data_IF_228543982618
#
_entry.id   IF_228543982618
#
_cell.length_a   1.000
_cell.length_b   1.000
_cell.length_c   1.000
_cell.angle_alpha   90.00
_cell.angle_beta   90.00
_cell.angle_gamma   90.00
#
_symmetry.space_group_name_H-M   'P 1'
#
loop_
_entity.id
_entity.type
_entity.pdbx_description
1 polymer ?
#
# COMPACT_ATOMS: atom_id res chain seq x y z
N UNK A 1 -14.14 -29.56 -27.55
CA UNK A 1 -13.93 -29.07 -26.36
C UNK A 1 -12.42 -28.51 -25.70
N UNK A 2 -12.10 -27.51 -25.96
CA UNK A 2 -10.94 -27.13 -25.25
C UNK A 2 -10.41 -26.39 -24.00
N UNK A 3 -9.67 -27.58 -23.16
CA UNK A 3 -9.59 -27.07 -22.14
C UNK A 3 -8.90 -25.82 -22.30
N UNK A 4 -9.61 -24.60 -21.34
CA UNK A 4 -8.70 -23.61 -20.92
C UNK A 4 -7.26 -23.99 -20.45
N UNK A 5 -6.29 -23.18 -21.01
CA UNK A 5 -4.48 -23.16 -20.83
C UNK A 5 -4.49 -22.35 -19.81
N UNK A 6 -4.31 -22.44 -18.27
CA UNK A 6 -4.16 -21.53 -17.43
C UNK A 6 -3.23 -20.73 -18.02
N UNK A 7 -4.01 -19.36 -18.45
CA UNK A 7 -2.44 -18.31 -18.61
C UNK A 7 -1.62 -18.38 -17.62
N UNK A 8 -0.47 -18.64 -17.80
CA UNK A 8 0.46 -18.75 -16.87
C UNK A 8 0.78 -17.02 -15.76
N UNK A 9 0.24 -16.87 -14.48
CA UNK A 9 0.54 -16.00 -13.92
C UNK A 9 1.88 -15.56 -14.38
N UNK A 10 2.18 -14.05 -14.23
CA UNK A 10 2.55 -13.03 -14.33
C UNK A 10 3.96 -13.35 -13.19
N UNK A 11 5.25 -14.04 -13.32
CA UNK A 11 6.25 -13.99 -12.29
C UNK A 11 5.86 -12.87 -10.97
N UNK A 12 5.81 -11.61 -11.78
CA UNK A 12 5.65 -10.39 -10.16
C UNK A 12 4.08 -10.78 -9.38
N UNK A 13 3.58 -10.94 -10.18
CA UNK A 13 2.13 -11.48 -9.20
C UNK A 13 2.59 -12.34 -8.43
N UNK A 14 3.10 -13.78 -8.72
CA UNK A 14 3.40 -15.24 -8.06
C UNK A 14 4.37 -14.31 -7.06
N UNK A 15 5.68 -13.60 -7.26
CA UNK A 15 5.85 -13.49 -6.29
C UNK A 15 5.10 -12.68 -5.41
N UNK A 16 4.40 -11.41 -5.39
CA UNK A 16 3.84 -10.73 -4.61
C UNK A 16 2.72 -11.78 -4.33
N UNK A 17 1.99 -12.60 -4.24
CA UNK A 17 1.23 -14.08 -3.80
C UNK A 17 1.68 -14.17 -2.54
N UNK A 18 3.45 -14.38 -2.85
CA UNK A 18 3.99 -15.45 -2.24
C UNK A 18 4.32 -14.55 -0.67
N UNK A 19 4.58 -13.44 -1.53
CA UNK A 19 5.21 -12.00 -0.39
C UNK A 19 3.57 -12.11 0.73
N UNK A 20 2.71 -12.14 0.29
CA UNK A 20 1.56 -11.75 1.14
C UNK A 20 1.21 -13.06 2.02
N UNK A 21 1.77 -14.28 1.43
CA UNK A 21 1.66 -15.64 1.94
C UNK A 21 2.70 -15.54 3.20
N UNK A 22 3.61 -15.24 2.76
CA UNK A 22 4.85 -15.11 4.01
C UNK A 22 4.59 -14.29 4.89
N UNK A 23 3.80 -13.17 4.64
CA UNK A 23 3.32 -12.46 5.57
C UNK A 23 1.97 -12.81 6.81
N UNK A 24 0.97 -13.22 5.75
CA UNK A 24 -0.28 -13.73 6.67
C UNK A 24 -0.54 -15.25 6.75
N UNK A 25 0.11 -16.25 6.31
CA UNK A 25 -0.68 -17.32 6.23
C UNK A 25 -0.38 -17.93 7.91
N UNK A 26 -2.09 -18.17 8.21
CA UNK A 26 -1.62 -18.85 9.35
C UNK A 26 -1.70 -20.55 9.51
N UNK A 27 -1.32 -21.23 8.59
CA UNK A 27 -1.26 -22.95 8.11
C UNK A 27 0.42 -22.71 7.86
N UNK A 28 1.32 -21.49 7.46
CA UNK A 28 2.76 -21.83 7.60
C UNK A 28 3.48 -20.83 8.90
N UNK A 29 4.14 -21.89 9.79
CA UNK A 29 4.47 -21.62 11.09
C UNK A 29 5.80 -20.57 11.12
N UNK A 30 6.49 -20.13 9.79
CA UNK A 30 7.18 -19.49 9.12
C UNK A 30 6.66 -17.94 8.96
N UNK A 31 5.73 -18.13 8.73
CA UNK A 31 4.88 -16.54 8.74
C UNK A 31 4.93 -15.54 9.57
N UNK A 32 4.95 -14.60 9.13
CA UNK A 32 4.81 -13.11 10.27
C UNK A 32 3.70 -13.00 11.01
N UNK A 33 2.51 -13.24 10.81
CA UNK A 33 1.38 -13.57 11.25
C UNK A 33 1.19 -14.47 12.59
N UNK A 34 1.79 -15.80 11.97
CA UNK A 34 1.93 -17.22 12.86
C UNK A 34 3.05 -16.90 14.16
N UNK A 35 4.02 -16.38 13.58
CA UNK A 35 5.19 -16.12 14.53
C UNK A 35 4.90 -15.34 15.31
N UNK A 36 4.27 -14.45 15.65
CA UNK A 36 3.65 -13.15 16.49
C UNK A 36 3.05 -13.99 16.97
N UNK A 37 1.99 -14.53 16.35
CA UNK A 37 1.00 -15.24 17.21
C UNK A 37 1.20 -15.97 18.76
N UNK A 38 2.64 -17.06 18.34
CA UNK A 38 3.09 -17.80 19.16
C UNK A 38 3.69 -16.89 19.70
N UNK A 39 4.53 -16.01 19.63
CA UNK A 39 5.22 -15.08 20.27
C UNK A 39 4.25 -14.45 21.74
N UNK A 40 3.21 -14.35 21.33
CA UNK A 40 1.83 -13.71 22.72
C UNK A 40 1.64 -14.67 23.20
N UNK A 41 1.25 -16.19 22.62
CA UNK A 41 0.92 -17.55 23.62
C UNK A 41 2.15 -17.32 24.24
N UNK A 42 3.12 -17.59 24.01
CA UNK A 42 4.44 -18.11 24.74
C UNK A 42 4.53 -16.95 25.67
N UNK A 43 4.39 -15.43 25.40
CA UNK A 43 4.41 -14.54 27.07
C UNK A 43 3.48 -14.72 27.97
N UNK A 44 2.30 -14.90 27.44
CA UNK A 44 1.17 -14.95 28.01
C UNK A 44 1.44 -16.49 29.08
N UNK A 45 1.93 -17.67 28.86
CA UNK A 45 2.30 -18.84 29.56
C UNK A 45 3.69 -18.21 30.34
N UNK A 46 4.36 -17.37 29.73
CA UNK A 46 5.58 -17.01 30.56
C UNK A 46 5.18 -15.98 31.75
N UNK A 47 4.37 -15.42 31.75
CA UNK A 47 3.74 -14.86 33.19
C UNK A 47 2.58 -15.82 33.54
N UNK A 48 2.65 -16.29 33.14
CA UNK A 48 2.11 -17.75 34.42
C UNK A 48 0.02 -17.67 34.47
N UNK A 49 -0.34 -16.51 32.80
CA UNK A 49 -1.78 -16.79 32.17
C UNK A 49 -2.35 -18.08 31.93
N UNK A 50 -1.50 -18.93 31.79
CA UNK A 50 -1.67 -20.14 30.88
C UNK A 50 -1.11 -21.03 31.49
N UNK A 51 -1.76 -22.29 31.96
CA UNK A 51 -1.70 -23.56 32.72
C UNK A 51 -1.02 -25.02 31.97
N UNK A 52 -0.61 -24.52 30.25
CA UNK A 52 -0.39 -26.09 29.79
C UNK A 52 0.62 -25.96 29.46
N UNK A 53 1.20 -27.29 29.40
CA UNK A 53 2.62 -27.75 28.89
C UNK A 53 2.85 -27.18 27.59
N UNK A 54 3.77 -26.03 27.12
CA UNK A 54 4.29 -25.35 26.65
C UNK A 54 5.46 -25.56 26.84
N UNK A 55 6.32 -26.30 26.17
CA UNK A 55 7.86 -26.69 26.41
C UNK A 55 8.26 -25.44 25.22
N UNK A 56 7.78 -24.63 24.43
CA UNK A 56 7.91 -23.47 23.84
C UNK A 56 9.42 -22.76 23.91
N UNK A 57 10.38 -22.54 23.39
CA UNK A 57 11.38 -22.04 23.17
C UNK A 57 10.71 -20.60 22.27
N UNK A 58 10.80 -19.72 22.94
CA UNK A 58 10.71 -18.59 22.32
C UNK A 58 10.85 -18.06 20.98
N UNK A 59 9.72 -17.75 20.20
CA UNK A 59 10.01 -17.46 18.68
C UNK A 59 10.89 -16.44 18.32
N UNK A 60 12.05 -16.86 17.56
CA UNK A 60 13.25 -16.11 17.29
C UNK A 60 12.30 -15.29 15.51
N UNK A 61 11.80 -14.12 16.16
CA UNK A 61 11.58 -13.04 14.83
C UNK A 61 12.22 -12.39 14.18
N UNK A 62 13.24 -12.35 14.93
CA UNK A 62 14.54 -10.65 14.41
C UNK A 62 14.54 -11.23 12.90
N UNK A 63 15.11 -12.36 12.60
CA UNK A 63 16.18 -13.37 11.24
C UNK A 63 14.77 -13.02 10.61
N UNK A 64 13.23 -13.07 11.06
CA UNK A 64 11.69 -13.62 9.77
C UNK A 64 11.82 -11.70 9.59
N UNK A 65 12.04 -10.86 9.94
CA UNK A 65 11.97 -9.38 10.03
C UNK A 65 12.84 -8.97 8.70
N UNK A 66 14.05 -9.10 9.25
CA UNK A 66 14.77 -8.93 8.07
C UNK A 66 14.70 -9.47 6.95
N UNK A 67 14.48 -10.75 6.72
CA UNK A 67 14.59 -12.05 5.32
C UNK A 67 12.69 -11.15 5.23
N UNK A 68 12.10 -10.79 5.42
CA UNK A 68 10.72 -10.51 4.86
C UNK A 68 11.04 -8.84 5.02
N UNK A 69 11.80 -8.18 5.21
CA UNK A 69 12.12 -6.78 4.91
C UNK A 69 13.41 -6.47 3.43
N UNK A 70 14.14 -7.66 3.41
CA UNK A 70 14.51 -8.02 2.22
C UNK A 70 13.94 -8.20 1.10
N UNK A 71 12.98 -8.88 1.34
CA UNK A 71 12.00 -9.25 -0.04
C UNK A 71 10.86 -8.14 -0.42
N UNK A 72 10.81 -7.54 0.21
CA UNK A 72 9.50 -5.80 0.30
C UNK A 72 10.47 -5.11 -0.30
N UNK A 73 11.88 -5.23 -0.26
CA UNK A 73 12.80 -4.22 -0.80
C UNK A 73 12.81 -4.91 -1.95
N UNK A 74 13.14 -6.04 -2.65
CA UNK A 74 13.68 -6.51 -3.97
C UNK A 74 12.13 -6.44 -4.51
N UNK A 75 10.92 -6.33 -4.19
CA UNK A 75 9.64 -5.96 -5.17
C UNK A 75 9.56 -4.67 -5.23
N UNK A 76 10.25 -3.66 -4.47
CA UNK A 76 10.14 -2.07 -4.44
C UNK A 76 11.26 -1.52 -4.91
N UNK A 77 12.81 -2.39 -4.96
CA UNK A 77 13.72 -1.64 -5.29
C UNK A 77 13.90 -2.16 -6.78
N UNK A 78 14.85 -1.36 -7.63
CA UNK A 78 15.07 -1.51 -8.83
C UNK A 78 16.75 -1.15 -9.17
N UNK A 79 17.15 -0.94 -10.62
CA UNK A 79 18.58 -0.61 -10.79
C UNK A 79 18.79 0.91 -10.80
N UNK A 80 17.74 1.72 -10.90
CA UNK A 80 17.62 3.10 -10.75
C UNK A 80 16.27 4.06 -10.23
N UNK A 81 16.42 4.88 -9.99
CA UNK A 81 15.09 5.86 -9.42
C UNK A 81 14.07 5.39 -10.35
N UNK A 82 13.91 5.41 -11.70
CA UNK A 82 12.57 5.19 -12.62
C UNK A 82 12.05 3.91 -12.48
N UNK A 83 13.32 2.80 -12.12
CA UNK A 83 12.82 0.90 -11.91
C UNK A 83 12.03 1.44 -10.79
N UNK A 84 13.13 2.21 -9.51
CA UNK A 84 11.99 2.03 -8.44
C UNK A 84 10.64 2.47 -8.18
N UNK A 85 10.73 3.94 -8.83
CA UNK A 85 9.50 4.25 -9.21
C UNK A 85 8.37 3.06 -9.81
N UNK A 86 8.53 2.29 -11.04
CA UNK A 86 7.93 1.50 -11.91
C UNK A 86 7.27 0.59 -10.97
N UNK A 87 8.35 -0.14 -10.32
CA UNK A 87 8.42 -1.15 -9.35
C UNK A 87 7.62 -0.95 -7.68
N UNK A 88 7.71 0.20 -7.25
CA UNK A 88 6.34 1.07 -6.77
C UNK A 88 5.05 1.18 -7.25
N UNK A 89 4.74 1.39 -8.23
CA UNK A 89 3.46 1.81 -8.49
C UNK A 89 2.89 0.46 -9.67
N UNK A 90 3.57 -0.39 -9.42
CA UNK A 90 3.38 -1.98 -9.66
C UNK A 90 2.78 -2.23 -8.61
N UNK A 91 3.33 -2.04 -7.38
CA UNK A 91 3.07 -3.17 -6.00
C UNK A 91 1.80 -2.49 -6.09
N UNK A 92 1.68 -1.28 -5.73
CA UNK A 92 0.71 -0.27 -5.42
C UNK A 92 -0.73 -0.68 -5.79
N UNK A 93 -0.64 -0.32 -7.00
CA UNK A 93 -1.58 -0.90 -7.59
C UNK A 93 -2.16 -1.82 -8.04
N UNK A 94 -0.87 -3.25 -8.28
CA UNK A 94 -1.23 -4.78 -7.69
C UNK A 94 -2.43 -4.88 -6.65
N UNK A 95 -2.06 -4.24 -5.28
CA UNK A 95 -2.28 -4.81 -4.18
C UNK A 95 -3.46 -3.39 -4.59
N UNK A 96 -4.08 -2.68 -4.65
CA UNK A 96 -5.43 -1.92 -4.23
C UNK A 96 -6.65 -3.04 -5.33
N UNK A 97 -5.88 -3.30 -6.76
CA UNK A 97 -6.19 -4.09 -7.55
C UNK A 97 -6.80 -5.42 -7.10
N UNK A 98 -6.35 -5.80 -6.12
CA UNK A 98 -6.60 -7.33 -5.65
C UNK A 98 -6.86 -7.57 -4.38
N UNK A 99 -6.84 -6.27 -3.31
CA UNK A 99 -7.05 -6.28 -2.03
C UNK A 99 -8.47 -7.36 -1.72
N UNK A 100 -8.63 -8.02 -1.04
CA UNK A 100 -9.66 -9.07 -0.62
C UNK A 100 -10.84 -7.81 0.36
N UNK A 101 -12.08 -8.10 -0.16
CA UNK A 101 -13.16 -6.98 0.27
C UNK A 101 -13.61 -8.17 1.70
N UNK A 102 -13.61 -9.54 1.57
CA UNK A 102 -14.32 -10.13 2.68
C UNK A 102 -13.76 -9.77 3.79
N UNK A 103 -14.94 -9.74 4.84
CA UNK A 103 -14.39 -9.11 6.18
C UNK A 103 -13.23 -10.70 6.95
N UNK A 104 -13.18 -11.60 6.61
CA UNK A 104 -12.90 -12.39 7.31
C UNK A 104 -11.38 -12.37 6.65
N UNK A 105 -11.13 -11.99 5.35
CA UNK A 105 -9.63 -11.86 5.47
C UNK A 105 -8.73 -10.54 6.18
N UNK A 106 -9.32 -10.36 7.52
CA UNK A 106 -8.91 -9.09 7.73
C UNK A 106 -7.82 -8.75 7.72
N UNK A 107 -7.07 -9.69 8.63
CA UNK A 107 -5.30 -10.20 8.86
C UNK A 107 -4.71 -9.93 7.30
N UNK A 108 -5.01 -10.54 6.59
CA UNK A 108 -4.50 -10.47 5.37
C UNK A 108 -4.36 -9.17 4.76
N UNK A 109 -5.58 -8.58 4.73
CA UNK A 109 -5.71 -7.02 4.40
C UNK A 109 -4.46 -6.00 5.32
N UNK A 110 -5.31 -5.98 6.72
CA UNK A 110 -4.16 -5.92 7.55
C UNK A 110 -2.97 -5.69 7.87
N UNK A 111 -1.97 -6.86 7.48
CA UNK A 111 -0.71 -7.56 7.68
C UNK A 111 0.02 -7.96 6.24
N UNK A 112 -1.12 -8.18 5.62
CA UNK A 112 -0.54 -8.15 4.05
C UNK A 112 -0.07 -6.88 3.42
N UNK A 113 -1.93 -6.57 2.62
CA UNK A 113 -2.20 -5.27 1.76
C UNK A 113 -1.38 -4.05 2.48
N UNK A 114 -2.20 -3.49 3.29
CA UNK A 114 -1.63 -2.65 4.03
C UNK A 114 -0.23 -2.37 4.03
N UNK A 115 0.37 -3.19 4.89
CA UNK A 115 1.89 -3.43 5.11
C UNK A 115 2.29 -3.15 4.20
N UNK A 116 2.39 -4.26 2.96
CA UNK A 116 3.33 -3.95 1.49
C UNK A 116 2.94 -2.59 1.10
N UNK A 117 1.68 -2.01 0.96
CA UNK A 117 1.11 -0.70 0.58
C UNK A 117 1.93 0.75 1.46
N UNK A 118 1.67 1.01 2.36
CA UNK A 118 2.43 1.48 3.17
C UNK A 118 3.98 1.56 3.03
N UNK A 119 4.87 0.27 2.84
CA UNK A 119 6.60 0.07 3.00
C UNK A 119 6.53 0.72 1.72
N UNK A 120 5.94 0.47 0.44
CA UNK A 120 6.46 0.61 -0.80
C UNK A 120 6.05 2.21 -0.88
N UNK A 121 5.34 3.16 0.16
CA UNK A 121 5.31 4.14 0.34
C UNK A 121 5.98 5.23 0.75
N UNK A 122 6.30 4.85 1.69
CA UNK A 122 7.34 4.72 3.49
C UNK A 122 9.09 5.15 2.27
N UNK A 123 9.29 4.43 1.59
CA UNK A 123 10.24 4.25 0.88
C UNK A 123 10.79 4.87 -0.06
N UNK A 124 9.45 5.49 -0.68
CA UNK A 124 9.09 6.61 -1.66
C UNK A 124 9.12 7.90 -0.87
N UNK A 125 8.37 7.93 -0.10
CA UNK A 125 8.25 9.12 0.98
C UNK A 125 10.11 9.68 1.22
N UNK A 126 10.80 8.48 1.80
CA UNK A 126 11.91 8.65 2.25
C UNK A 126 12.67 9.47 1.37
N UNK A 127 12.88 8.39 0.44
CA UNK A 127 14.22 9.07 -0.97
C UNK A 127 13.20 10.25 -1.40
N UNK A 128 12.34 10.65 -1.76
CA UNK A 128 11.62 12.25 -2.15
C UNK A 128 12.57 12.47 -0.75
N UNK A 129 12.18 12.30 0.73
CA UNK A 129 12.32 13.44 1.62
C UNK A 129 13.70 13.98 1.56
N UNK A 130 15.05 12.87 1.16
CA UNK A 130 16.14 12.91 1.20
C UNK A 130 16.40 13.84 0.35
N UNK A 131 15.74 13.38 -1.17
CA UNK A 131 16.23 14.41 -2.54
C UNK A 131 15.87 16.17 -2.56
N UNK A 132 15.06 15.82 -1.41
CA UNK A 132 14.56 17.43 -1.54
C UNK A 132 14.97 17.92 -0.14
N UNK A 133 15.47 17.63 0.82
CA UNK A 133 15.95 18.08 1.73
C UNK A 133 15.13 18.77 2.98
N UNK A 134 13.86 17.94 2.61
CA UNK A 134 13.38 17.90 4.11
C UNK A 134 13.88 16.93 5.40
N UNK A 135 14.89 16.01 4.56
CA UNK A 135 15.59 15.60 5.88
C UNK A 135 16.81 16.01 6.17
N UNK A 136 17.27 17.30 6.88
CA UNK A 136 18.87 17.39 7.11
C UNK A 136 19.69 16.73 8.19
N UNK A 137 19.41 15.52 8.34
CA UNK A 137 20.36 15.00 9.27
C UNK A 137 21.70 14.61 8.47
N UNK A 138 22.56 14.87 8.82
CA UNK A 138 24.01 14.79 7.83
C UNK A 138 24.28 13.03 7.86
N UNK A 139 23.65 12.52 8.55
CA UNK A 139 24.17 11.53 8.83
C UNK A 139 23.11 10.25 7.17
N UNK A 140 21.57 11.15 7.45
CA UNK A 140 21.57 10.29 6.64
C UNK A 140 21.38 11.08 5.27
N UNK A 141 21.90 12.11 4.92
CA UNK A 141 22.31 12.63 4.05
C UNK A 141 23.65 11.58 3.41
N UNK A 142 24.25 11.50 4.07
CA UNK A 142 25.54 10.98 3.46
C UNK A 142 25.75 9.10 3.19
N UNK A 143 24.19 8.67 4.11
CA UNK A 143 23.80 7.69 3.45
C UNK A 143 23.41 7.78 2.20
N UNK A 144 22.06 8.60 1.93
CA UNK A 144 22.11 8.63 0.60
C UNK A 144 22.45 9.09 -0.76
N UNK A 145 23.53 9.98 -0.29
CA UNK A 145 24.76 10.22 -1.07
C UNK A 145 25.52 8.90 -1.65
N UNK A 146 25.62 7.86 -0.92
CA UNK A 146 26.35 6.47 -0.84
C UNK A 146 25.25 5.63 -1.57
N UNK A 147 23.89 5.83 -1.98
CA UNK A 147 23.54 4.87 -2.59
C UNK A 147 23.71 4.69 -3.82
N UNK A 148 23.92 2.95 -3.79
CA UNK A 148 24.11 2.17 -5.13
C UNK A 148 22.35 1.15 -5.19
N UNK A 149 22.50 0.90 -6.46
CA UNK A 149 21.15 0.52 -6.81
C UNK A 149 21.48 -0.66 -7.31
N UNK A 150 20.78 -1.79 -7.12
CA UNK A 150 20.68 -3.44 -7.07
C UNK A 150 22.41 -3.86 -6.20
N UNK A 151 22.66 -3.27 -5.08
CA UNK A 151 23.67 -3.97 -4.38
C UNK A 151 22.90 -3.74 -3.01
N UNK A 152 22.92 -5.38 -2.35
CA UNK A 152 21.94 -6.07 -1.35
C UNK A 152 23.17 -5.51 -0.23
N UNK A 153 24.02 -4.99 0.01
CA UNK A 153 25.32 -4.66 1.04
C UNK A 153 25.36 -2.97 0.94
N UNK A 154 24.36 -2.17 -0.09
CA UNK A 154 24.65 -1.03 -0.18
C UNK A 154 24.12 -0.26 1.82
N UNK A 155 25.05 0.66 1.98
CA UNK A 155 24.84 1.62 3.42
C UNK A 155 23.32 2.08 3.76
N UNK A 156 23.05 2.61 2.69
CA UNK A 156 21.73 3.12 2.65
C UNK A 156 20.67 2.39 2.89
N UNK A 157 20.90 0.62 1.94
CA UNK A 157 20.00 0.05 2.06
C UNK A 157 19.95 -0.90 3.32
N UNK A 158 21.20 -1.13 4.09
CA UNK A 158 21.17 -2.09 4.78
C UNK A 158 20.86 -1.36 6.41
N UNK A 159 21.36 0.43 6.50
CA UNK A 159 21.30 1.09 7.72
C UNK A 159 20.02 1.89 7.87
N UNK A 160 19.42 2.10 6.50
CA UNK A 160 17.86 2.72 6.18
C UNK A 160 16.44 2.24 5.96
N UNK A 161 17.00 2.00 4.87
CA UNK A 161 15.24 1.54 4.43
C UNK A 161 15.08 0.04 4.99
N UNK A 162 16.17 -1.27 5.12
CA UNK A 162 15.47 -2.37 5.95
C UNK A 162 15.38 -1.89 7.29
N UNK A 163 15.75 -0.96 8.20
CA UNK A 163 14.98 -0.49 9.53
C UNK A 163 14.13 0.06 9.14
N UNK A 164 13.93 0.84 8.49
CA UNK A 164 12.60 1.56 8.17
C UNK A 164 11.46 0.18 7.29
N UNK A 165 11.33 -0.47 6.81
CA UNK A 165 10.55 -1.43 6.58
C UNK A 165 9.91 -2.73 7.76
N UNK A 166 11.17 -2.42 8.40
CA UNK A 166 11.14 -3.68 9.53
C UNK A 166 10.24 -2.87 10.59
N UNK A 167 10.50 -1.52 10.78
CA UNK A 167 9.53 -0.34 11.65
C UNK A 167 8.03 -0.51 11.07
N UNK A 168 7.78 -0.34 9.65
CA UNK A 168 6.40 -0.80 9.24
C UNK A 168 5.95 -1.93 9.39
N UNK A 169 6.57 -3.14 9.41
CA UNK A 169 5.98 -4.54 9.49
C UNK A 169 5.40 -4.74 11.30
N UNK A 170 5.82 -3.64 12.08
CA UNK A 170 5.84 -3.45 13.44
C UNK A 170 4.59 -2.86 14.10
N UNK A 171 4.56 -2.13 13.31
CA UNK A 171 3.22 -0.92 13.69
C UNK A 171 2.18 -1.35 14.32
N UNK A 172 1.80 -2.75 13.33
CA UNK A 172 0.19 -3.03 13.07
C UNK A 172 -0.06 -4.25 14.30
N UNK A 173 1.07 -4.84 14.88
CA UNK A 173 1.44 -6.20 15.38
C UNK A 173 1.02 -6.73 16.81
N UNK A 174 0.84 -5.10 17.42
CA UNK A 174 -0.04 -5.42 18.65
C UNK A 174 -1.41 -5.83 18.73
N UNK A 175 -1.80 -5.70 17.41
CA UNK A 175 -3.51 -5.95 17.35
C UNK A 175 -3.46 -7.58 16.80
N UNK A 176 -2.38 -8.10 16.61
CA UNK A 176 -2.38 -9.95 17.13
C UNK A 176 -2.28 -10.28 18.55
N UNK A 177 -2.41 -9.59 19.24
CA UNK A 177 -2.54 -9.95 20.65
C UNK A 177 -3.81 -10.32 20.94
N UNK A 178 -3.82 -11.57 21.73
CA UNK A 178 -5.14 -12.20 22.19
C UNK A 178 -6.33 -11.50 22.33
N UNK A 179 -6.20 -10.38 23.26
CA UNK A 179 -6.98 -9.60 23.85
C UNK A 179 -7.24 -8.50 22.68
N UNK A 180 -6.59 -7.84 21.99
CA UNK A 180 -6.79 -6.85 21.49
C UNK A 180 -7.61 -7.85 19.77
N UNK A 181 -7.38 -8.98 19.65
CA UNK A 181 -7.77 -9.93 18.79
C UNK A 181 -9.63 -10.02 18.95
N UNK A 182 -9.45 -10.23 20.39
CA UNK A 182 -10.85 -10.97 21.01
C UNK A 182 -11.71 -9.41 20.88
N UNK A 183 -11.59 -8.47 21.55
CA UNK A 183 -11.88 -7.18 21.25
C UNK A 183 -12.44 -6.87 20.04
N UNK A 184 -11.43 -6.62 18.85
CA UNK A 184 -11.76 -6.77 17.02
C UNK A 184 -12.93 -7.60 16.77
N UNK A 185 -12.70 -8.79 16.86
CA UNK A 185 -13.25 -10.04 15.88
C UNK A 185 -14.94 -10.83 17.41
N UNK A 186 -14.65 -10.06 18.31
CA UNK A 186 -15.17 -11.01 19.22
C UNK A 186 -14.52 -12.18 19.63
N UNK A 187 -15.32 -13.35 20.45
CA UNK A 187 -14.97 -14.31 21.09
C UNK A 187 -15.20 -15.38 19.28
N UNK A 188 -14.50 -16.07 18.92
CA UNK A 188 -14.36 -17.10 17.54
C UNK A 188 -14.79 -16.28 16.36
N UNK A 189 -14.26 -15.17 16.30
CA UNK A 189 -14.32 -14.18 14.57
C UNK A 189 -16.02 -13.65 14.59
N UNK A 190 -16.70 -13.78 15.52
CA UNK A 190 -18.11 -13.44 15.06
C UNK A 190 -18.81 -12.06 14.98
N UNK A 191 -17.98 -10.87 15.42
CA UNK A 191 -17.95 -9.64 14.62
C UNK A 191 -17.13 -9.41 13.70
N UNK A 192 -17.68 -8.31 12.85
CA UNK A 192 -16.78 -7.87 11.46
C UNK A 192 -15.85 -6.83 12.37
N UNK A 193 -14.39 -6.88 12.40
CA UNK A 193 -13.41 -6.29 12.07
C UNK A 193 -13.24 -4.79 11.67
N UNK A 194 -14.28 -4.67 10.67
CA UNK A 194 -14.36 -3.29 9.92
C UNK A 194 -15.14 -2.50 10.79
N UNK A 195 -15.77 -2.97 12.07
CA UNK A 195 -16.91 -2.22 12.58
C UNK A 195 -16.40 -1.22 12.94
N UNK A 196 -18.15 -0.10 13.55
CA UNK A 196 -17.29 0.89 14.60
C UNK A 196 -17.10 0.78 15.64
N UNK A 197 -16.22 1.12 16.18
CA UNK A 197 -16.23 0.60 18.16
C UNK A 197 -16.87 2.13 18.91
N UNK A 198 -17.35 1.71 20.18
CA UNK A 198 -17.46 2.90 20.84
C UNK A 198 -16.11 3.57 21.01
N UNK A 199 -16.26 4.73 21.66
CA UNK A 199 -14.96 5.56 22.21
C UNK A 199 -14.38 4.68 23.09
N UNK A 200 -15.09 3.94 24.11
CA UNK A 200 -14.27 3.53 25.32
C UNK A 200 -13.64 1.90 24.51
N UNK A 201 -14.24 1.69 23.73
CA UNK A 201 -13.52 0.15 23.45
C UNK A 201 -12.44 0.59 22.59
N UNK A 202 -13.08 1.19 21.92
CA UNK A 202 -11.82 1.83 20.76
C UNK A 202 -10.62 2.14 21.82
N UNK A 203 -10.47 2.95 23.00
CA UNK A 203 -9.09 3.30 23.64
C UNK A 203 -8.82 2.05 24.34
N UNK A 204 -9.79 1.20 24.81
CA UNK A 204 -8.71 -0.20 25.25
C UNK A 204 -7.88 -1.09 24.42
N UNK A 205 -8.97 -0.81 23.14
CA UNK A 205 -8.50 -1.10 21.41
C UNK A 205 -6.58 -0.76 21.62
N UNK A 206 -6.84 0.70 21.26
CA UNK A 206 -5.54 0.89 21.36
C UNK A 206 -4.45 0.87 22.38
N UNK A 207 -4.91 0.91 23.28
CA UNK A 207 -4.03 0.75 25.08
C UNK A 207 -3.36 -0.86 24.47
N UNK A 208 -3.97 -1.90 24.32
CA UNK A 208 -3.20 -3.14 24.10
C UNK A 208 -3.12 -3.16 22.86
N UNK A 209 -3.10 -2.72 22.22
CA UNK A 209 -2.29 -2.82 20.55
C UNK A 209 -1.18 -1.97 21.02
N UNK A 210 -1.09 -1.04 21.51
CA UNK A 210 0.18 -0.20 21.79
C UNK A 210 0.78 -1.11 23.27
N UNK A 211 0.83 -1.62 24.12
CA UNK A 211 1.43 -2.91 25.04
C UNK A 211 1.57 -3.65 24.37
N UNK A 212 0.95 -4.31 23.49
CA UNK A 212 1.41 -5.36 22.59
C UNK A 212 2.47 -5.19 21.68
N UNK A 213 2.75 -4.36 20.99
CA UNK A 213 3.11 -3.65 20.22
C UNK A 213 5.02 -3.69 21.18
N UNK A 214 4.46 -2.63 21.85
CA UNK A 214 5.74 -2.42 22.84
C UNK A 214 6.94 -3.58 23.81
N UNK A 215 5.84 -4.35 24.21
CA UNK A 215 6.18 -5.75 24.55
C UNK A 215 7.49 -7.04 23.73
N UNK A 216 6.03 -6.70 22.52
CA UNK A 216 7.03 -7.75 21.69
C UNK A 216 8.92 -6.81 21.05
N UNK A 217 8.33 -5.26 20.58
CA UNK A 217 9.48 -4.50 20.59
C UNK A 217 10.76 -4.72 21.57
N UNK A 218 10.65 -4.74 22.94
CA UNK A 218 11.40 -5.01 23.79
C UNK A 218 11.98 -6.18 23.87
N UNK A 219 11.09 -7.35 23.60
CA UNK A 219 11.92 -8.56 23.74
C UNK A 219 12.47 -9.15 22.98
N UNK A 220 11.79 -8.82 21.50
CA UNK A 220 12.33 -9.37 20.17
C UNK A 220 13.03 -9.01 19.46
N UNK A 221 13.43 -7.66 19.35
CA UNK A 221 14.52 -6.79 18.49
C UNK A 221 15.79 -6.95 18.57
N UNK A 222 16.58 -7.78 19.11
CA UNK A 222 17.66 -7.87 19.78
C UNK A 222 18.59 -7.81 18.83
N UNK A 223 20.43 -8.11 19.27
CA UNK A 223 21.32 -8.03 18.31
C UNK A 223 21.27 -9.62 17.78
N UNK A 224 21.49 -9.89 16.45
CA UNK A 224 22.01 -11.12 16.48
C UNK A 224 23.53 -11.81 16.70
N UNK A 225 23.78 -13.22 17.05
CA UNK A 225 24.62 -13.46 17.01
C UNK A 225 25.53 -13.48 15.90
N UNK A 226 27.30 -13.13 16.53
CA UNK A 226 27.90 -12.96 15.20
C UNK A 226 28.41 -14.07 14.82
N UNK A 227 28.44 -14.90 13.42
CA UNK A 227 29.01 -15.98 13.37
C UNK A 227 30.19 -15.76 12.32
N UNK A 228 31.51 -16.17 12.78
CA UNK A 228 32.83 -15.64 12.60
C UNK A 228 33.33 -15.30 13.65
N UNK A 229 35.45 -15.29 13.51
CA UNK A 229 35.90 -15.46 14.40
C UNK A 229 37.14 -14.06 14.38
N UNK A 230 36.66 -13.20 13.97
CA UNK A 230 37.24 -11.72 13.76
C UNK A 230 36.27 -10.71 15.38
N UNK A 231 37.05 -10.89 16.41
CA UNK A 231 36.45 -9.62 17.54
C UNK A 231 36.57 -8.48 16.42
N UNK A 232 37.12 -8.08 15.83
CA UNK A 232 36.88 -6.34 15.63
C UNK A 232 35.49 -6.19 14.36
N UNK A 233 35.46 -7.53 13.94
CA UNK A 233 34.59 -7.66 12.71
C UNK A 233 33.07 -7.68 13.57
N UNK A 234 33.07 -8.89 14.82
CA UNK A 234 32.24 -8.96 16.03
C UNK A 234 31.63 -7.67 16.47
N UNK A 235 32.60 -6.74 16.78
CA UNK A 235 32.01 -5.29 17.36
C UNK A 235 31.56 -4.17 16.62
N UNK A 236 31.90 -4.23 15.29
CA UNK A 236 31.66 -3.40 13.84
C UNK A 236 30.07 -3.50 13.70
N UNK A 237 29.86 -4.88 13.38
CA UNK A 237 28.59 -5.38 13.03
C UNK A 237 27.73 -5.62 13.97
N UNK A 238 27.86 -5.68 15.79
CA UNK A 238 27.27 -5.54 16.71
C UNK A 238 27.01 -3.88 16.96
N UNK A 239 27.80 -2.75 17.02
CA UNK A 239 27.28 -1.96 16.73
C UNK A 239 26.81 -1.18 15.71
N UNK A 240 26.88 -1.35 14.23
CA UNK A 240 26.02 -1.67 13.12
C UNK A 240 24.65 -1.62 13.39
N UNK A 241 24.39 -2.76 14.22
CA UNK A 241 23.10 -3.65 14.51
C UNK A 241 22.12 -2.94 15.61
N UNK A 242 22.96 -2.47 16.55
CA UNK A 242 22.56 -1.35 17.84
C UNK A 242 21.86 -0.04 17.23
N UNK A 243 23.11 0.45 15.88
CA UNK A 243 22.02 1.60 15.30
C UNK A 243 21.14 1.21 14.62
N UNK A 244 21.04 0.33 13.70
CA UNK A 244 19.54 -0.30 13.20
C UNK A 244 18.39 -0.45 14.13
N UNK A 245 18.55 -1.14 15.46
CA UNK A 245 17.79 -1.25 16.48
C UNK A 245 17.04 0.25 17.19
N UNK A 246 18.25 1.07 17.40
CA UNK A 246 17.60 2.55 18.05
C UNK A 246 16.76 3.30 16.63
N UNK A 247 17.18 3.49 15.42
CA UNK A 247 16.43 3.99 14.63
C UNK A 247 14.90 3.26 14.58
N UNK A 248 14.68 1.57 14.36
CA UNK A 248 13.37 1.05 14.38
C UNK A 248 12.77 1.29 15.59
N UNK A 249 13.69 1.55 16.89
CA UNK A 249 12.79 2.52 17.94
C UNK A 249 12.44 3.41 17.72
N UNK A 250 13.29 4.55 17.03
CA UNK A 250 12.68 6.06 16.89
C UNK A 250 12.13 6.34 15.82
N UNK A 251 11.90 5.06 14.76
CA UNK A 251 10.55 5.04 14.04
C UNK A 251 8.92 4.94 14.35
N UNK A 252 9.13 4.15 15.19
CA UNK A 252 8.09 3.14 16.56
C UNK A 252 7.62 4.12 17.00
N UNK A 253 8.40 4.84 17.97
CA UNK A 253 8.12 5.54 19.03
C UNK A 253 7.51 6.98 18.57
N UNK A 254 7.46 7.48 17.39
CA UNK A 254 7.36 8.39 16.23
C UNK A 254 5.74 8.85 16.33
N UNK A 255 4.58 8.39 17.29
CA UNK A 255 2.99 8.91 17.22
C UNK A 255 3.23 10.46 18.38
N UNK A 256 4.61 10.40 18.91
CA UNK A 256 4.47 11.22 19.75
C UNK A 256 5.42 12.47 19.50
N UNK A 257 6.51 12.29 18.93
CA UNK A 257 7.22 13.29 18.97
C UNK A 257 7.63 14.39 17.64
N UNK A 258 6.52 14.26 16.48
CA UNK A 258 6.66 14.94 15.64
C UNK A 258 7.85 15.36 14.98
N UNK A 259 8.84 14.39 15.06
CA UNK A 259 10.48 14.28 14.29
C UNK A 259 10.01 14.17 12.67
N UNK A 260 10.85 14.59 11.87
CA UNK A 260 10.99 14.86 10.27
C UNK A 260 10.69 13.50 10.00
N UNK A 261 11.13 12.60 10.21
CA UNK A 261 11.39 11.15 10.07
C UNK A 261 10.10 10.42 10.66
N UNK A 262 9.29 10.60 11.28
CA UNK A 262 8.25 10.04 11.91
C UNK A 262 7.05 10.34 10.76
N UNK A 263 7.31 11.80 9.63
CA UNK A 263 6.15 11.48 8.49
C UNK A 263 6.13 10.84 7.99
N UNK A 264 7.68 9.82 7.56
CA UNK A 264 7.50 9.00 6.56
C UNK A 264 6.86 8.01 6.84
N UNK A 265 6.12 7.63 7.60
CA UNK A 265 5.70 6.61 8.40
C UNK A 265 4.27 6.74 8.39
N UNK A 266 3.77 7.98 9.27
CA UNK A 266 2.53 8.60 9.80
C UNK A 266 1.77 8.59 8.40
N UNK A 267 2.52 9.35 7.31
CA UNK A 267 1.42 9.69 6.34
C UNK A 267 1.08 8.54 5.40
N UNK A 268 2.08 7.72 4.85
CA UNK A 268 1.61 6.54 4.35
C UNK A 268 0.62 5.63 5.23
N UNK A 269 0.54 5.58 6.31
CA UNK A 269 -0.39 5.13 7.19
C UNK A 269 -1.58 5.18 7.07
N UNK A 270 -1.80 6.70 7.21
CA UNK A 270 -3.34 7.17 7.67
C UNK A 270 -4.16 7.38 5.73
N UNK A 271 -2.93 7.10 4.53
CA UNK A 271 -3.35 7.37 3.56
C UNK A 271 -3.99 5.64 2.69
N UNK A 272 -3.07 4.97 3.49
CA UNK A 272 -3.29 3.22 2.95
C UNK A 272 -4.85 3.09 3.74
N UNK A 273 -4.88 3.13 5.01
CA UNK A 273 -6.28 3.18 5.86
C UNK A 273 -7.38 3.49 5.28
N UNK A 274 -7.42 4.77 3.98
CA UNK A 274 -7.96 5.13 3.14
C UNK A 274 -8.27 4.45 1.57
N UNK A 275 -7.16 4.42 1.05
CA UNK A 275 -6.80 3.49 -0.23
C UNK A 275 -7.52 2.50 -0.23
N UNK A 276 -7.16 1.42 0.59
CA UNK A 276 -7.52 0.09 0.80
C UNK A 276 -8.71 -0.26 1.43
N UNK A 277 -9.57 -1.18 1.01
CA UNK A 277 -10.99 -1.65 1.89
C UNK A 277 -10.57 -1.98 3.41
N UNK A 278 -11.45 -1.75 4.13
CA UNK A 278 -11.38 -1.93 5.61
C UNK A 278 -11.69 -1.47 6.42
N UNK A 279 -12.48 -0.34 6.24
CA UNK A 279 -13.97 -0.07 6.82
C UNK A 279 -15.56 0.15 6.39
N UNK A 280 -16.08 -0.45 7.11
CA UNK A 280 -17.37 -0.56 6.65
C UNK A 280 -18.22 0.14 6.13
N UNK A 281 -17.71 1.56 5.67
CA UNK A 281 -18.35 2.19 4.52
C UNK A 281 -17.26 2.89 2.83
N UNK A 282 -16.57 1.97 2.93
CA UNK A 282 -15.54 2.10 1.51
C UNK A 282 -16.52 2.21 0.80
N UNK A 283 -15.91 3.76 -0.15
CA UNK A 283 -16.74 3.66 -1.02
C UNK A 283 -15.41 4.06 -2.08
N UNK A 284 -15.24 3.23 -3.39
CA UNK A 284 -14.35 3.21 -3.92
C UNK A 284 -14.14 4.65 -4.70
N UNK A 285 -15.42 5.05 -5.40
CA UNK A 285 -15.47 6.19 -6.08
C UNK A 285 -14.80 7.66 -5.34
N UNK A 286 -14.72 7.67 -3.98
CA UNK A 286 -14.58 8.48 -2.84
C UNK A 286 -12.47 8.60 -2.85
N UNK A 287 -11.89 7.30 -3.48
CA UNK A 287 -10.23 7.33 -3.19
C UNK A 287 -9.87 8.26 -3.53
N UNK A 288 -10.44 9.51 -4.64
CA UNK A 288 -9.72 10.56 -4.96
C UNK A 288 -9.53 11.72 -3.34
N UNK A 289 -10.09 11.41 -2.86
CA UNK A 289 -10.90 12.36 -1.49
C UNK A 289 -9.55 12.16 -0.38
N UNK A 290 -9.19 10.98 -0.54
CA UNK A 290 -7.64 10.85 0.69
C UNK A 290 -6.90 12.09 0.37
N UNK A 291 -6.88 12.63 -0.58
CA UNK A 291 -5.64 13.75 -0.33
C UNK A 291 -6.50 15.00 0.54
N UNK A 292 -8.26 15.06 0.35
CA UNK A 292 -8.32 16.11 1.55
C UNK A 292 -8.79 15.40 2.69
N UNK A 293 -8.68 14.09 2.93
CA UNK A 293 -8.47 13.51 4.58
C UNK A 293 -7.44 14.08 4.69
N UNK A 294 -5.98 14.09 4.12
CA UNK A 294 -4.51 14.43 4.71
C UNK A 294 -4.72 15.90 5.04
N UNK A 295 -5.12 16.88 3.94
CA UNK A 295 -5.10 18.19 3.98
C UNK A 295 -5.81 18.74 5.62
N UNK A 296 -7.11 17.65 5.73
CA UNK A 296 -7.69 18.30 6.74
C UNK A 296 -7.29 17.74 8.15
N UNK A 297 -6.40 16.27 7.96
CA UNK A 297 -5.20 15.96 9.34
C UNK A 297 -4.62 17.32 9.10
N UNK A 298 -4.12 17.53 8.41
CA UNK A 298 -2.94 19.03 8.82
C UNK A 298 -3.60 20.49 9.18
N UNK A 299 -4.70 20.66 8.70
CA UNK A 299 -5.81 21.89 9.36
C UNK A 299 -6.00 21.70 10.80
N UNK A 300 -6.36 20.29 11.19
CA UNK A 300 -6.23 19.97 13.02
C UNK A 300 -4.78 19.62 13.71
N UNK A 301 -3.61 20.50 12.62
CA UNK A 301 -2.61 20.11 13.20
C UNK A 301 -1.77 18.46 13.61
N UNK A 302 -2.48 17.47 12.73
CA UNK A 302 -2.02 16.24 13.14
C UNK A 302 -1.06 15.65 12.45
N UNK A 303 -0.54 16.35 11.44
CA UNK A 303 0.38 15.90 10.05
C UNK A 303 0.69 17.55 9.70
N UNK A 304 2.04 17.34 9.37
CA UNK A 304 2.99 18.47 8.81
C UNK A 304 2.64 18.94 7.40
N UNK A 305 2.06 20.04 7.02
CA UNK A 305 2.06 20.05 6.02
C UNK A 305 2.68 20.54 4.49
N UNK A 306 4.51 20.49 4.81
CA UNK A 306 5.12 20.44 3.71
C UNK A 306 5.62 18.96 3.19
N UNK A 307 4.76 18.55 4.50
CA UNK A 307 5.18 16.69 3.90
C UNK A 307 4.34 15.83 3.44
N UNK A 308 2.74 16.84 3.42
CA UNK A 308 1.47 16.27 2.64
C UNK A 308 1.31 16.40 1.40
N UNK A 309 2.32 18.01 1.57
CA UNK A 309 2.37 18.55 -0.17
C UNK A 309 3.62 17.74 -0.66
N UNK A 310 4.35 17.14 -0.44
CA UNK A 310 5.32 16.26 -0.57
C UNK A 310 4.71 15.38 -1.00
N UNK A 311 4.41 14.60 -0.29
CA UNK A 311 3.67 13.32 -0.41
C UNK A 311 2.32 13.11 -1.73
N UNK A 312 1.60 14.28 -1.66
CA UNK A 312 1.11 14.27 -3.15
C UNK A 312 1.07 14.48 -4.60
N UNK A 313 2.56 15.24 -4.35
CA UNK A 313 3.79 14.78 -5.53
C UNK A 313 4.05 13.69 -5.83
N UNK A 314 4.08 12.74 -5.18
CA UNK A 314 4.16 11.11 -5.17
C UNK A 314 3.18 10.86 -5.70
N UNK A 315 2.02 10.76 -5.08
CA UNK A 315 0.99 9.78 -5.44
C UNK A 315 0.33 10.90 -6.49
N UNK A 316 -0.07 12.09 -6.34
CA UNK A 316 -1.11 12.49 -7.44
C UNK A 316 -2.15 12.55 -6.40
N UNK A 317 -3.50 12.53 -6.46
CA UNK A 317 -4.92 12.40 -6.43
C UNK A 317 -5.61 11.46 -6.47
N UNK A 318 -5.20 10.90 -7.53
CA UNK A 318 -5.56 9.34 -7.69
C UNK A 318 -4.64 8.19 -7.61
N UNK A 319 -5.10 7.30 -6.31
CA UNK A 319 -3.57 5.75 -6.48
C UNK A 319 -3.85 5.15 -7.27
N UNK A 320 -2.32 4.89 -7.29
CA UNK A 320 -2.36 3.71 -8.45
C UNK A 320 -3.18 2.60 -8.58
N UNK A 321 -3.62 1.91 -9.53
CA UNK A 321 -4.59 1.25 -9.59
C UNK A 321 -6.19 1.62 -10.00
N UNK A 322 -6.08 3.00 -9.45
CA UNK A 322 -7.48 3.80 -9.60
C UNK A 322 -8.17 3.44 -11.24
N UNK A 323 -9.27 3.43 -11.39
CA UNK A 323 -9.63 3.74 -12.69
C UNK A 323 -10.56 4.36 -12.91
N UNK A 324 -9.90 5.01 -14.53
CA UNK A 324 -10.20 6.54 -14.52
C UNK A 324 -11.30 6.32 -15.76
N UNK A 325 -12.49 7.00 -15.84
CA UNK A 325 -13.03 7.00 -17.24
C UNK A 325 -12.69 8.75 -17.78
N UNK A 326 -12.49 8.71 -19.30
CA UNK A 326 -12.40 9.67 -19.37
C UNK A 326 -12.44 9.88 -21.16
N UNK A 327 -12.48 11.42 -22.04
CA UNK A 327 -12.70 11.32 -23.14
C UNK A 327 -11.50 11.55 -23.76
N UNK A 328 -11.41 10.58 -25.18
CA UNK A 328 -9.98 10.93 -25.39
C UNK A 328 -9.71 11.91 -26.94
N UNK A 329 -8.49 12.18 -26.66
CA UNK A 329 -8.36 13.67 -27.71
C UNK A 329 -8.03 12.87 -28.99
N UNK A 330 -8.97 13.54 -30.21
CA UNK A 330 -9.22 13.22 -31.54
C UNK A 330 -7.69 13.64 -32.05
N UNK A 331 -7.03 13.16 -32.72
CA UNK A 331 -6.33 13.82 -33.46
C UNK A 331 -6.54 14.65 -34.46
N UNK A 332 -7.79 15.07 -34.94
CA UNK A 332 -8.56 15.72 -35.95
C UNK A 332 -8.75 17.41 -34.76
N UNK A 333 -8.93 17.10 -33.66
CA UNK A 333 -9.27 18.37 -32.65
C UNK A 333 -10.46 18.33 -32.02
N UNK A 334 -11.56 17.83 -32.84
CA UNK A 334 -13.15 17.61 -32.68
C UNK A 334 -13.20 16.53 -31.30
N UNK A 335 -13.92 16.78 -30.69
CA UNK A 335 -14.21 15.99 -29.19
C UNK A 335 -14.84 14.87 -29.37
N UNK A 336 -14.36 13.82 -29.09
CA UNK A 336 -14.62 11.98 -29.38
C UNK A 336 -15.71 12.13 -28.20
N UNK A 337 -17.30 12.02 -28.81
CA UNK A 337 -18.75 11.56 -28.60
C UNK A 337 -18.35 10.37 -27.34
N UNK A 338 -17.55 9.55 -27.55
CA UNK A 338 -17.14 8.29 -26.38
C UNK A 338 -15.97 8.81 -25.54
N UNK A 339 -16.44 7.91 -24.03
CA UNK A 339 -15.41 7.64 -23.49
C UNK A 339 -14.97 6.43 -23.32
N UNK A 340 -13.48 6.48 -22.80
CA UNK A 340 -12.64 5.57 -22.31
C UNK A 340 -12.32 4.80 -21.06
N UNK A 341 -11.46 3.76 -21.16
CA UNK A 341 -11.02 3.43 -19.57
C UNK A 341 -10.04 3.03 -19.38
N UNK A 342 -9.27 3.84 -18.18
CA UNK A 342 -7.66 3.86 -17.83
C UNK A 342 -7.30 3.67 -16.34
N UNK A 343 -6.04 2.84 -16.57
CA UNK A 343 -5.93 2.67 -14.90
C UNK A 343 -4.80 3.33 -14.37
N UNK A 344 -4.43 4.35 -13.35
CA UNK A 344 -3.49 5.12 -13.07
C UNK A 344 -2.19 3.75 -12.81
N UNK A 345 -1.51 4.03 -13.68
CA UNK A 345 -0.23 2.78 -13.21
C UNK A 345 1.21 3.35 -13.17
N UNK A 346 1.14 4.99 -12.85
CA UNK A 346 2.21 5.53 -12.72
C UNK A 346 2.81 6.27 -11.02
N UNK A 347 3.83 6.63 -10.81
CA UNK A 347 3.68 8.22 -9.57
C UNK A 347 4.37 9.07 -10.06
N UNK A 348 4.46 10.50 -9.55
CA UNK A 348 4.98 11.78 -9.72
C UNK A 348 4.35 11.81 -11.27
N UNK A 349 3.04 12.09 -10.85
CA UNK A 349 2.69 12.93 -11.95
C UNK A 349 2.84 14.41 -12.26
N UNK A 350 3.10 15.36 -12.78
CA UNK A 350 3.23 16.38 -12.90
C UNK A 350 2.30 17.24 -12.96
N UNK A 351 1.14 17.10 -12.67
CA UNK A 351 0.09 17.65 -11.94
C UNK A 351 -0.61 16.55 -10.91
N UNK A 352 -0.52 17.41 -9.92
CA UNK A 352 -1.22 15.92 -8.92
C UNK A 352 -3.07 15.42 -9.50
N UNK A 353 -3.76 16.47 -10.11
CA UNK A 353 -5.25 16.22 -10.44
C UNK A 353 -5.12 15.38 -11.80
N UNK A 354 -4.02 15.31 -12.46
CA UNK A 354 -3.89 14.80 -13.63
C UNK A 354 -2.95 13.46 -13.83
N UNK A 355 -3.89 12.41 -13.63
CA UNK A 355 -2.97 10.99 -13.07
C UNK A 355 -2.35 10.45 -14.44
N UNK A 356 -1.28 9.84 -14.21
CA UNK A 356 -0.62 8.76 -15.43
C UNK A 356 -0.97 7.42 -15.22
N UNK A 357 -1.64 7.40 -16.55
CA UNK A 357 -2.48 6.24 -16.76
C UNK A 357 -2.38 5.16 -18.19
N UNK A 358 -2.71 3.93 -18.14
CA UNK A 358 -2.51 3.01 -18.58
C UNK A 358 -4.14 2.92 -19.16
N UNK A 359 -3.85 2.77 -20.80
CA UNK A 359 -5.46 2.87 -21.20
C UNK A 359 -5.76 1.75 -21.49
N UNK A 360 -7.10 1.32 -21.20
CA UNK A 360 -7.10 -0.57 -21.55
C UNK A 360 -8.66 -0.66 -22.04
N UNK A 361 -9.29 0.25 -22.38
CA UNK A 361 -10.09 -0.07 -23.55
C UNK A 361 -10.30 0.85 -24.98
N UNK A 362 -10.49 0.08 -25.99
CA UNK A 362 -10.66 0.63 -26.92
C UNK A 362 -12.35 0.58 -27.77
N UNK A 363 -13.35 1.77 -28.23
CA UNK A 363 -14.80 1.97 -28.42
C UNK A 363 -15.17 1.15 -27.19
N UNK A 364 -14.83 1.05 -26.21
CA UNK A 364 -15.37 0.57 -25.25
C UNK A 364 -14.80 -0.78 -24.36
N UNK A 365 -14.23 -1.48 -25.62
CA UNK A 365 -14.00 -3.03 -25.56
C UNK A 365 -12.49 -3.20 -25.15
N UNK A 366 -12.19 -4.47 -24.18
CA UNK A 366 -11.03 -4.43 -23.67
C UNK A 366 -9.93 -4.90 -24.24
N UNK A 367 -8.83 -4.04 -24.28
CA UNK A 367 -7.42 -4.55 -24.76
C UNK A 367 -6.25 -4.90 -24.46
N UNK A 368 -5.40 -5.75 -24.77
CA UNK A 368 -4.00 -6.25 -23.72
C UNK A 368 -3.11 -4.94 -24.44
N UNK A 369 -2.23 -4.33 -23.53
CA UNK A 369 -1.18 -3.60 -24.32
C UNK A 369 -1.28 -2.21 -24.77
N UNK A 370 -2.33 -1.54 -23.96
CA UNK A 370 -2.66 0.18 -24.54
C UNK A 370 -1.50 0.80 -23.69
N UNK A 371 -1.60 2.27 -24.65
CA UNK A 371 -0.53 3.33 -24.03
C UNK A 371 -0.55 3.66 -23.10
N UNK A 372 0.49 4.48 -22.64
CA UNK A 372 0.19 5.25 -21.22
C UNK A 372 0.09 6.78 -21.60
N UNK A 373 -0.90 7.59 -20.67
CA UNK A 373 -1.35 8.75 -20.87
C UNK A 373 -1.23 9.60 -19.84
N UNK A 374 -1.41 10.79 -19.83
CA UNK A 374 -1.48 12.08 -19.16
C UNK A 374 -3.10 12.44 -19.13
N UNK A 375 -3.98 12.13 -18.40
CA UNK A 375 -4.99 12.04 -18.32
C UNK A 375 -5.54 13.83 -18.07
N UNK A 376 -5.42 14.79 -18.67
CA UNK A 376 -6.00 16.34 -18.04
C UNK A 376 -7.19 16.11 -17.51
N UNK A 377 -7.23 17.74 -16.70
CA UNK A 377 -8.73 17.80 -15.95
C UNK A 377 -10.01 17.97 -17.02
N UNK A 378 -9.83 18.43 -18.17
CA UNK A 378 -10.45 18.26 -19.18
C UNK A 378 -11.50 17.31 -19.73
N UNK A 379 -10.69 16.36 -19.38
CA UNK A 379 -10.89 15.30 -20.24
C UNK A 379 -10.86 14.25 -19.32
N UNK A 380 -10.91 13.85 -18.16
CA UNK A 380 -11.53 13.06 -16.83
C UNK A 380 -12.90 13.27 -16.84
N UNK A 381 -14.02 12.76 -16.82
CA UNK A 381 -15.16 12.36 -16.19
C UNK A 381 -15.13 12.26 -14.50
N UNK A 382 -14.17 12.39 -13.78
CA UNK A 382 -14.38 12.46 -12.30
C UNK A 382 -14.55 14.38 -11.98
N UNK A 383 -14.05 15.02 -13.56
CA UNK A 383 -13.91 16.46 -12.95
C UNK A 383 -15.68 16.98 -13.61
N UNK A 384 -15.88 17.69 -13.28
CA UNK A 384 -17.30 18.57 -13.32
C UNK A 384 -17.15 19.16 -15.27
N UNK A 385 -16.03 19.54 -15.48
CA UNK A 385 -15.93 20.08 -16.91
C UNK A 385 -15.40 18.88 -17.95
N UNK A 386 -15.34 18.01 -17.93
CA UNK A 386 -15.32 16.81 -18.81
C UNK A 386 -16.69 16.28 -19.15
N UNK A 387 -17.41 16.13 -17.65
CA UNK A 387 -18.78 15.47 -17.78
C UNK A 387 -20.00 16.61 -18.69
N UNK A 388 -19.57 18.10 -18.04
CA UNK A 388 -20.42 18.76 -19.03
C UNK A 388 -20.39 18.66 -20.88
N UNK A 389 -18.92 18.53 -21.20
CA UNK A 389 -18.38 18.52 -22.40
C UNK A 389 -19.10 17.07 -23.24
N UNK A 390 -19.42 16.44 -22.42
CA UNK A 390 -19.93 15.04 -22.93
C UNK A 390 -21.77 14.65 -22.95
N UNK A 391 -22.70 15.69 -21.83
CA UNK A 391 -23.43 16.14 -21.89
C UNK A 391 -24.53 16.58 -22.80
N UNK A 392 -23.85 16.15 -24.04
CA UNK A 392 -24.63 16.85 -25.37
C UNK A 392 -24.63 16.19 -26.38
N UNK A 393 -24.85 15.02 -25.62
CA UNK A 393 -25.39 13.52 -26.06
C UNK A 393 -26.84 13.88 -26.43
N UNK A 394 -27.24 13.15 -27.05
CA UNK A 394 -28.81 12.88 -27.46
C UNK A 394 -29.19 11.98 -26.66
N UNK A 395 -30.69 11.69 -25.73
CA UNK A 395 -31.49 10.42 -24.84
C UNK A 395 -30.91 9.44 -25.33
N UNK A 396 -31.24 9.17 -26.79
CA UNK A 396 -31.42 7.82 -27.37
C UNK A 396 -30.26 7.03 -27.61
N UNK A 397 -28.87 7.88 -27.77
CA UNK A 397 -27.84 6.99 -27.93
C UNK A 397 -27.45 6.87 -26.85
N UNK A 398 -27.57 7.04 -25.69
CA UNK A 398 -27.05 7.08 -24.22
C UNK A 398 -27.68 5.88 -23.95
N UNK A 399 -28.93 5.87 -24.27
CA UNK A 399 -30.30 4.75 -23.35
C UNK A 399 -29.54 3.49 -24.14
N UNK A 400 -29.13 3.21 -25.09
CA UNK A 400 -28.04 2.02 -25.87
C UNK A 400 -27.10 1.55 -25.77
N UNK A 401 -26.32 2.48 -25.32
CA UNK A 401 -24.91 2.31 -24.44
C UNK A 401 -25.18 2.00 -23.18
N UNK A 402 -26.12 2.83 -22.25
CA UNK A 402 -26.29 1.85 -20.77
C UNK A 402 -26.81 0.41 -20.86
N UNK A 403 -28.07 0.05 -21.61
CA UNK A 403 -28.67 -1.17 -21.75
C UNK A 403 -27.47 -2.22 -22.03
N UNK A 404 -26.27 -2.01 -22.56
CA UNK A 404 -25.18 -3.11 -22.38
C UNK A 404 -24.29 -2.82 -21.69
N UNK A 405 -24.58 -2.07 -20.75
CA UNK A 405 -23.04 -2.02 -19.52
C UNK A 405 -24.17 -2.32 -18.03
N UNK A 406 -25.13 -2.16 -17.86
CA UNK A 406 -25.76 -3.33 -16.61
C UNK A 406 -27.21 -3.59 -16.57
N UNK A 407 -27.39 -4.35 -16.06
CA UNK A 407 -28.41 -5.43 -16.06
C UNK A 407 -30.20 -4.53 -15.13
N UNK A 408 -29.88 -3.55 -15.17
CA UNK A 408 -31.08 -2.97 -14.04
C UNK A 408 -31.00 -1.64 -14.57
N UNK A 409 -31.48 -1.52 -15.61
CA UNK A 409 -32.13 0.06 -16.18
C UNK A 409 -32.95 0.17 -15.71
N UNK A 410 -33.56 1.98 -15.25
CA UNK A 410 -34.65 2.42 -15.11
C UNK A 410 -34.87 4.08 -15.97
N UNK A 411 -36.00 4.31 -16.31
CA UNK A 411 -35.73 5.98 -16.91
C UNK A 411 -36.08 7.05 -16.17
N UNK A 412 -35.17 8.22 -16.26
CA UNK A 412 -35.17 9.16 -15.45
C UNK A 412 -33.88 9.45 -14.74
N UNK A 413 -32.86 8.92 -14.73
CA UNK A 413 -31.84 9.07 -14.17
C UNK A 413 -30.33 9.26 -15.06
N UNK A 414 -30.82 10.47 -16.25
CA UNK A 414 -29.94 10.98 -17.40
C UNK A 414 -28.26 11.67 -16.80
N UNK A 415 -28.51 12.29 -15.98
CA UNK A 415 -27.54 12.87 -15.07
C UNK A 415 -26.81 12.34 -14.07
N UNK A 416 -27.45 10.65 -13.78
CA UNK A 416 -26.59 9.93 -12.83
C UNK A 416 -25.68 8.95 -13.49
N UNK A 417 -25.75 8.85 -14.82
CA UNK A 417 -25.52 7.50 -15.73
C UNK A 417 -24.03 7.91 -16.23
N UNK A 418 -23.28 8.94 -16.18
CA UNK A 418 -21.86 9.05 -16.89
C UNK A 418 -20.75 8.73 -15.70
N UNK A 419 -19.98 7.81 -15.92
CA UNK A 419 -19.27 6.93 -14.80
C UNK A 419 -18.57 7.92 -14.40
N UNK A 420 -18.07 8.52 -12.92
CA UNK A 420 -16.82 9.29 -12.87
C UNK A 420 -15.57 8.65 -12.24
N UNK A 421 -15.94 7.47 -12.49
CA UNK A 421 -14.52 6.08 -12.44
C UNK A 421 -15.65 4.63 -12.88
N UNK A 422 -14.10 4.03 -12.81
CA UNK A 422 -14.87 2.38 -13.20
C UNK A 422 -14.37 2.01 -12.62
N UNK A 423 -14.61 0.64 -12.34
CA UNK A 423 -14.00 -0.85 -11.37
C UNK A 423 -13.14 -1.76 -11.78
N UNK A 424 -11.99 -1.76 -11.73
CA UNK A 424 -10.96 -2.17 -12.58
C UNK A 424 -10.49 -3.73 -11.97
N UNK A 425 -11.62 -4.17 -10.85
CA UNK A 425 -10.98 -5.30 -10.35
C UNK A 425 -11.12 -6.77 -11.16
N UNK A 426 -12.64 -6.77 -11.63
CA UNK A 426 -13.19 -7.93 -12.57
C UNK A 426 -12.24 -7.73 -13.79
N UNK A 427 -11.80 -6.77 -14.38
CA UNK A 427 -10.43 -6.47 -15.27
C UNK A 427 -9.55 -6.92 -14.91
N UNK A 428 -8.74 -6.71 -13.76
CA UNK A 428 -7.29 -7.21 -13.50
C UNK A 428 -7.57 -8.93 -12.98
N UNK A 429 -8.92 -9.09 -12.57
CA UNK A 429 -8.47 -10.66 -12.26
C UNK A 429 -8.39 -11.58 -13.35
N UNK A 430 -8.22 -11.31 -14.47
CA UNK A 430 -7.96 -11.90 -15.80
C UNK A 430 -6.68 -12.22 -15.71
N UNK A 431 -5.45 -13.18 -15.57
CA UNK A 431 -4.38 -12.77 -15.57
C UNK A 431 -3.75 -12.21 -17.04
N UNK A 432 -4.24 -12.63 -18.13
CA UNK A 432 -4.17 -12.00 -19.49
C UNK A 432 -4.00 -10.32 -19.36
N UNK A 433 -4.42 -9.58 -18.42
CA UNK A 433 -4.89 -8.39 -18.32
C UNK A 433 -3.97 -8.10 -16.92
N UNK A 434 -2.75 -8.62 -16.32
CA UNK A 434 -1.71 -8.27 -15.40
C UNK A 434 -0.86 -7.86 -15.66
N UNK A 435 -0.48 -7.18 -16.72
CA UNK A 435 0.30 -6.93 -17.54
C UNK A 435 0.49 -5.29 -17.58
N UNK A 436 -0.48 -4.59 -17.04
CA UNK A 436 -0.16 -3.52 -17.22
C UNK A 436 0.45 -2.37 -16.81
N UNK A 437 1.67 -2.70 -15.96
CA UNK A 437 2.57 -2.10 -16.07
C UNK A 437 4.20 -2.16 -16.38
N UNK A 438 4.26 -2.84 -17.78
CA UNK A 438 5.11 -2.99 -18.48
C UNK A 438 5.44 -1.62 -19.26
N UNK A 439 6.53 -1.15 -19.56
CA UNK A 439 6.67 0.25 -19.99
C UNK A 439 6.15 0.41 -21.45
N UNK A 440 5.18 1.38 -21.91
CA UNK A 440 4.99 1.21 -23.36
C UNK A 440 4.85 3.24 -23.48
N UNK A 441 4.82 3.34 -24.51
CA UNK A 441 4.80 4.73 -24.93
C UNK A 441 3.57 5.53 -24.64
N UNK A 442 4.01 6.62 -24.01
CA UNK A 442 3.50 8.17 -23.29
C UNK A 442 2.80 8.69 -24.41
N UNK A 443 1.50 8.70 -24.66
CA UNK A 443 0.79 9.91 -25.36
C UNK A 443 0.27 10.87 -24.54
N UNK A 444 0.46 12.42 -24.88
CA UNK A 444 -0.53 13.23 -24.35
C UNK A 444 -2.37 13.04 -24.88
N UNK A 445 -2.82 13.17 -23.91
CA UNK A 445 -4.85 12.92 -24.04
C UNK A 445 -5.11 14.40 -23.43
#
# INVERSE_FOLDING_TARGET
MLKPTLAADNSFMRELKRMLQALTSVADDSSLVSLVGDYYRYAQFAAGKVQHNSDGKRPEIMPQLWFLAEKILRLTEGNNVADCQIRSAKVLGSLQLTAPESQRRWCELQFGYKLLYRAALSLRLLDHGLQHQLLTDDKLQQLYQQRRFADDDCPYRLQLQLPLVVAVMLLDIGQLQPEATALLTGYAGERDASRSMSRDERDDYLQLTQAGMQQLVKDSLQVLPYRGNSKVEKQQLAAMQQQQLALIRQLLSAQADRQPLCHVIAIPQVYSSIVLPGRQRYQYDALPKASLVLKDAVSRGQLAGVWVQHFLRITGVFPQGFGITFIPAQFSGLPGEKYELAIVNQLYPPNAAEPLCRVVSRNLQYRRGGHNCQVSINNNLYFKPARQRLSVIAPQRLQEILAQLSAGWQPGQIRHYLPRCWQPHSFFSHSQHQNLWNQARQLSN
#
